data_IF_027911935222
#
_entry.id   IF_027911935222
#
_cell.length_a   1.000
_cell.length_b   1.000
_cell.length_c   1.000
_cell.angle_alpha   90.00
_cell.angle_beta   90.00
_cell.angle_gamma   90.00
#
_symmetry.space_group_name_H-M   'P 1'
#
loop_
_entity.id
_entity.type
_entity.pdbx_description
1 polymer ?
#
# COMPACT_ATOMS: atom_id res chain seq x y z
N UNK A 1 8.63 28.84 7.13
CA UNK A 1 8.75 29.17 5.87
C UNK A 1 6.57 28.50 5.83
N UNK A 2 5.37 29.10 6.32
CA UNK A 2 3.99 28.58 6.51
C UNK A 2 3.84 27.97 5.83
N UNK A 3 3.87 27.01 5.05
CA UNK A 3 2.80 26.61 3.93
C UNK A 3 1.64 26.94 3.73
N UNK A 4 1.47 27.70 2.79
CA UNK A 4 0.00 28.26 2.44
C UNK A 4 -0.51 27.50 1.65
N UNK A 5 -1.50 27.02 2.08
CA UNK A 5 -2.59 25.52 1.78
C UNK A 5 -2.84 26.29 0.03
N UNK A 6 -2.36 25.53 -1.19
CA UNK A 6 -3.13 26.04 -2.60
C UNK A 6 -4.09 25.26 -2.64
N UNK A 7 -4.87 25.03 -1.80
CA UNK A 7 -6.38 24.35 -2.40
C UNK A 7 -7.56 24.35 -1.07
N UNK A 8 -8.02 25.27 -1.83
CA UNK A 8 -9.37 25.96 -0.90
C UNK A 8 -9.86 24.59 0.11
N UNK A 9 -10.08 23.27 -0.60
CA UNK A 9 -10.92 22.42 0.74
C UNK A 9 -10.01 20.96 0.88
N UNK A 10 -8.61 21.04 1.38
CA UNK A 10 -8.23 20.42 1.62
C UNK A 10 -7.79 20.01 3.63
N UNK A 11 -8.51 19.08 3.47
CA UNK A 11 -7.76 18.85 5.69
C UNK A 11 -6.71 17.89 5.98
N UNK A 12 -5.68 18.58 6.71
CA UNK A 12 -4.83 17.54 7.36
C UNK A 12 -4.90 16.78 8.24
N UNK A 13 -5.25 15.31 8.47
CA UNK A 13 -5.24 14.72 9.67
C UNK A 13 -3.98 14.57 9.69
N UNK A 14 -4.05 14.13 11.52
CA UNK A 14 -2.47 13.64 12.32
C UNK A 14 -2.81 12.28 12.26
N UNK A 15 -2.19 11.09 11.72
CA UNK A 15 -2.32 9.31 11.67
C UNK A 15 -0.78 9.29 11.42
N UNK A 16 -1.05 7.91 12.76
CA UNK A 16 -0.13 7.37 12.19
C UNK A 16 0.82 6.07 11.28
N UNK A 17 1.66 6.32 10.97
CA UNK A 17 2.04 5.32 9.32
C UNK A 17 1.96 4.30 9.92
N UNK A 18 1.34 3.26 8.80
CA UNK A 18 0.99 2.20 8.57
C UNK A 18 2.40 1.36 8.32
N UNK A 19 3.14 2.01 7.79
CA UNK A 19 4.66 1.61 7.37
C UNK A 19 4.34 0.51 6.09
N UNK A 20 2.98 0.28 5.17
CA UNK A 20 2.91 -0.59 4.08
C UNK A 20 2.78 0.14 2.73
N UNK A 21 3.35 -0.50 1.86
CA UNK A 21 3.37 0.38 0.31
C UNK A 21 3.42 -0.92 -1.24
N UNK A 22 2.59 -0.24 -1.95
CA UNK A 22 2.18 -1.14 -3.21
C UNK A 22 3.63 -1.65 -3.85
N UNK A 23 4.61 -0.85 -3.74
CA UNK A 23 5.60 -1.12 -4.51
C UNK A 23 6.46 -2.00 -4.10
N UNK A 24 6.55 -2.36 -2.22
CA UNK A 24 7.32 -3.34 -1.72
C UNK A 24 6.45 -4.41 -2.27
N UNK A 25 5.14 -4.56 -2.06
CA UNK A 25 4.14 -5.22 -1.71
C UNK A 25 4.48 -6.32 -3.30
N UNK A 26 4.25 -5.78 -4.78
CA UNK A 26 4.69 -5.99 -5.90
C UNK A 26 6.05 -6.56 -5.77
N UNK A 27 6.89 -6.04 -5.30
CA UNK A 27 8.50 -6.43 -5.09
C UNK A 27 7.99 -7.74 -5.06
N UNK A 28 8.10 -8.08 -3.28
CA UNK A 28 7.69 -9.35 -2.70
C UNK A 28 7.33 -10.29 -3.60
N UNK A 29 5.65 -10.00 -3.81
CA UNK A 29 5.56 -11.35 -4.90
C UNK A 29 6.13 -11.71 -6.08
N UNK A 30 6.89 -10.65 -6.78
CA UNK A 30 7.71 -11.15 -8.07
C UNK A 30 9.03 -12.31 -7.24
N UNK A 31 9.21 -11.81 -6.03
CA UNK A 31 10.69 -11.97 -5.69
C UNK A 31 10.50 -13.53 -4.74
N UNK A 32 9.19 -14.10 -4.82
CA UNK A 32 8.24 -15.22 -3.96
C UNK A 32 8.67 -15.25 -2.74
N UNK A 33 8.63 -13.83 -1.74
CA UNK A 33 8.30 -13.96 -0.75
C UNK A 33 6.73 -13.42 0.17
N UNK A 34 6.84 -13.80 1.24
CA UNK A 34 5.12 -13.79 2.09
C UNK A 34 4.71 -12.45 2.34
N UNK A 35 3.84 -11.83 1.77
CA UNK A 35 3.25 -10.33 2.09
C UNK A 35 1.80 -11.10 2.53
N UNK A 36 1.82 -12.06 3.74
CA UNK A 36 0.69 -12.53 5.00
C UNK A 36 1.22 -11.22 5.90
N UNK A 37 -0.33 -10.56 6.23
CA UNK A 37 -0.41 -9.25 6.86
C UNK A 37 -0.16 -8.24 6.09
N UNK A 38 0.60 -8.02 5.16
CA UNK A 38 0.52 -6.81 4.66
C UNK A 38 -1.35 -6.66 3.67
N UNK A 39 -1.69 -7.60 3.60
CA UNK A 39 -2.86 -7.27 2.71
C UNK A 39 -4.08 -8.25 3.17
N UNK A 40 -5.24 -7.76 3.19
CA UNK A 40 -6.41 -8.50 3.45
C UNK A 40 -6.25 -9.60 2.56
N UNK A 41 -6.88 -11.07 3.25
CA UNK A 41 -6.20 -12.10 2.67
C UNK A 41 -7.14 -12.32 1.78
N UNK A 42 -8.79 -11.89 1.26
CA UNK A 42 -9.51 -11.76 -0.43
C UNK A 42 -8.48 -11.45 -1.54
N UNK A 43 -8.09 -9.99 -0.85
CA UNK A 43 -6.74 -9.49 -2.10
C UNK A 43 -5.73 -10.51 -2.21
N UNK A 44 -5.06 -10.85 -1.24
CA UNK A 44 -3.91 -12.12 -1.72
C UNK A 44 -4.60 -13.04 -2.24
N UNK A 45 -5.56 -13.70 -1.96
CA UNK A 45 -6.24 -14.94 -2.57
C UNK A 45 -6.43 -14.53 -4.34
N UNK A 46 -6.93 -13.49 -4.43
CA UNK A 46 -6.71 -12.97 -5.67
C UNK A 46 -5.67 -12.58 -6.63
N UNK A 47 -4.55 -11.91 -5.81
CA UNK A 47 -3.30 -11.81 -6.02
C UNK A 47 -2.85 -13.33 -6.81
N UNK A 48 -2.69 -14.37 -6.21
CA UNK A 48 -2.34 -15.65 -6.28
C UNK A 48 -3.06 -16.32 -7.51
N UNK A 49 -4.10 -16.48 -7.13
CA UNK A 49 -5.11 -17.22 -8.12
C UNK A 49 -5.03 -17.20 -9.49
N UNK A 50 -4.73 -14.98 -9.70
CA UNK A 50 -4.58 -14.71 -11.00
C UNK A 50 -3.58 -14.36 -11.39
N UNK A 51 -1.99 -14.90 -10.69
CA UNK A 51 -0.92 -14.56 -11.26
C UNK A 51 -0.67 -13.53 -11.25
N UNK A 52 -1.03 -12.19 -10.24
CA UNK A 52 -0.55 -10.75 -10.83
C UNK A 52 0.86 -10.63 -10.36
N UNK A 53 1.50 -9.65 -10.45
CA UNK A 53 2.79 -9.06 -10.52
C UNK A 53 4.04 -10.53 -10.49
N UNK A 54 3.59 -12.00 -10.82
CA UNK A 54 5.28 -12.79 -11.19
C UNK A 54 5.77 -12.09 -12.05
#
# INVERSE_FOLDING_TARGET
LAMTPKFKNVKFLDLGPIGISSTEIRKRIKEKKSVRYLLPKNVMDYIFQHHLYE
#
